data_IF_619961930480
#
_entry.id   IF_619961930480
#
_cell.length_a   1.000
_cell.length_b   1.000
_cell.length_c   1.000
_cell.angle_alpha   90.00
_cell.angle_beta   90.00
_cell.angle_gamma   90.00
#
_symmetry.space_group_name_H-M   'P 1'
#
loop_
_entity.id
_entity.type
_entity.pdbx_description
1 polymer ?
#
# COMPACT_ATOMS: atom_id res chain seq x y z
N UNK A 1 15.91 27.18 41.69
CA UNK A 1 17.11 26.27 41.08
C UNK A 1 16.49 25.67 39.61
N UNK A 2 16.83 26.61 38.60
CA UNK A 2 16.49 26.25 36.94
C UNK A 2 17.70 25.63 36.58
N UNK A 3 17.53 24.12 36.15
CA UNK A 3 18.56 23.36 35.18
C UNK A 3 18.18 24.12 33.84
N UNK A 4 19.66 24.46 32.96
CA UNK A 4 19.59 24.44 31.50
C UNK A 4 19.99 23.43 30.80
N UNK A 5 19.19 22.66 29.95
CA UNK A 5 19.33 22.03 28.30
C UNK A 5 19.52 22.74 27.44
N UNK A 6 20.81 22.37 27.00
CA UNK A 6 21.29 22.96 25.91
C UNK A 6 20.96 22.90 24.57
N UNK A 7 20.47 23.98 23.52
CA UNK A 7 19.69 23.42 22.33
C UNK A 7 21.10 23.75 21.42
N UNK A 8 21.38 22.63 20.95
CA UNK A 8 22.24 22.65 19.81
C UNK A 8 21.48 23.44 18.89
N UNK A 9 21.77 24.58 18.54
CA UNK A 9 21.31 25.44 17.07
C UNK A 9 22.78 25.30 16.22
N UNK A 10 22.84 23.92 15.04
CA UNK A 10 23.69 24.05 14.22
C UNK A 10 23.28 25.50 13.40
N UNK A 11 24.34 26.21 13.41
CA UNK A 11 24.48 27.52 12.67
C UNK A 11 25.50 27.27 11.53
N UNK A 12 24.65 27.10 10.39
CA UNK A 12 25.52 27.04 9.16
C UNK A 12 26.07 28.24 8.73
N UNK A 13 27.85 28.61 9.25
CA UNK A 13 28.13 29.63 8.96
C UNK A 13 29.57 29.13 7.58
N UNK A 14 29.56 29.95 6.26
CA UNK A 14 30.00 29.12 5.30
C UNK A 14 31.71 29.93 5.24
N UNK A 15 32.62 28.87 5.04
CA UNK A 15 34.26 29.43 4.55
C UNK A 15 33.73 29.45 2.87
N UNK A 16 33.83 30.47 1.99
CA UNK A 16 34.12 30.18 0.64
C UNK A 16 35.62 29.71 0.37
N UNK A 17 35.43 28.34 -0.61
CA UNK A 17 36.49 28.43 -1.61
C UNK A 17 35.78 28.22 -2.59
N UNK A 18 36.70 28.67 -3.83
CA UNK A 18 35.98 29.00 -4.97
C UNK A 18 36.01 27.63 -5.56
N UNK A 19 35.50 27.23 -7.18
CA UNK A 19 34.55 25.97 -7.77
C UNK A 19 35.61 25.36 -8.49
N UNK A 20 35.47 23.94 -7.34
CA UNK A 20 36.27 22.68 -7.69
C UNK A 20 34.76 21.54 -7.71
N UNK A 21 34.51 21.09 -8.87
CA UNK A 21 33.12 20.20 -9.01
C UNK A 21 33.01 19.57 -8.17
N UNK A 22 32.10 19.39 -7.94
CA UNK A 22 31.26 18.26 -7.06
C UNK A 22 31.78 17.11 -7.50
N UNK A 23 32.30 16.24 -6.07
CA UNK A 23 32.74 14.93 -5.96
C UNK A 23 31.34 13.99 -5.09
N UNK A 24 30.97 13.48 -5.78
CA UNK A 24 29.61 13.04 -5.12
C UNK A 24 29.92 11.77 -4.73
N UNK A 25 30.65 11.59 -3.53
CA UNK A 25 30.33 10.20 -2.54
C UNK A 25 30.13 10.99 -1.09
N UNK A 26 28.99 10.60 -0.98
CA UNK A 26 28.04 10.73 0.72
C UNK A 26 28.21 8.63 0.60
N UNK A 27 28.60 8.77 1.99
CA UNK A 27 28.88 7.04 2.25
C UNK A 27 27.02 6.36 2.31
N UNK A 28 27.80 5.02 1.73
CA UNK A 28 26.49 4.07 1.44
C UNK A 28 26.28 3.11 2.60
N UNK A 29 24.81 3.42 2.89
CA UNK A 29 24.50 2.49 3.97
C UNK A 29 23.29 2.95 4.48
N UNK A 30 22.38 3.86 4.11
CA UNK A 30 20.70 4.58 4.42
C UNK A 30 19.67 4.19 3.61
N UNK A 31 18.59 3.83 3.82
CA UNK A 31 17.76 3.00 3.56
C UNK A 31 17.07 4.26 2.93
N UNK A 32 16.33 4.34 1.57
CA UNK A 32 15.29 5.90 0.92
C UNK A 32 14.19 4.66 0.71
N UNK A 33 13.42 4.14 1.13
CA UNK A 33 11.83 4.47 1.11
C UNK A 33 11.53 5.71 0.77
N UNK A 34 11.29 6.80 -0.11
CA UNK A 34 10.81 8.12 -0.09
C UNK A 34 9.80 8.61 0.88
N UNK A 35 9.32 9.46 1.60
CA UNK A 35 7.87 9.86 2.45
C UNK A 35 7.19 10.48 1.10
N UNK A 36 6.10 10.52 0.73
CA UNK A 36 5.52 10.78 0.25
C UNK A 36 5.21 12.53 0.26
N UNK A 37 5.04 13.15 -0.29
CA UNK A 37 4.84 14.45 -0.43
C UNK A 37 3.47 14.71 -1.11
N UNK A 38 2.69 15.21 0.17
CA UNK A 38 1.18 15.61 -0.58
C UNK A 38 1.26 17.18 -1.26
N UNK A 39 0.62 17.24 -2.20
CA UNK A 39 0.45 18.67 -3.04
C UNK A 39 -1.00 19.22 -2.42
N UNK A 40 -1.52 19.86 -3.48
CA UNK A 40 -2.72 20.80 -3.00
C UNK A 40 -4.01 19.44 -2.73
N UNK A 41 -4.85 19.52 -1.67
CA UNK A 41 -6.21 19.38 -1.96
C UNK A 41 -6.70 19.17 -2.61
N UNK A 42 -7.35 18.44 -3.16
CA UNK A 42 -8.58 18.48 -4.26
C UNK A 42 -9.88 18.50 -3.83
N UNK A 43 -10.79 18.80 -4.65
CA UNK A 43 -12.24 18.42 -4.51
C UNK A 43 -12.54 16.82 -4.92
N UNK A 44 -13.31 16.12 -4.01
CA UNK A 44 -13.59 14.95 -4.50
C UNK A 44 -14.91 14.66 -5.37
N UNK A 45 -14.81 14.29 -6.25
CA UNK A 45 -15.51 14.16 -7.50
C UNK A 45 -16.67 13.60 -6.75
N UNK A 46 -16.80 12.02 -6.26
CA UNK A 46 -17.34 11.21 -5.78
C UNK A 46 -18.48 11.67 -4.41
N UNK A 47 -18.22 13.44 -3.62
CA UNK A 47 -19.02 13.55 -2.68
C UNK A 47 -20.30 13.25 -3.13
N UNK A 48 -21.33 13.23 -2.25
CA UNK A 48 -22.77 12.65 -2.46
C UNK A 48 -23.12 14.78 -3.31
N UNK A 49 -23.17 15.46 -2.63
CA UNK A 49 -22.84 17.07 -3.53
C UNK A 49 -22.43 17.20 -4.71
N UNK A 50 -21.59 16.62 -4.92
CA UNK A 50 -20.64 16.61 -6.18
C UNK A 50 -21.37 15.75 -7.13
N UNK A 51 -22.24 14.66 -7.07
CA UNK A 51 -22.19 13.69 -7.38
C UNK A 51 -23.95 14.01 -8.09
N UNK A 52 -24.54 14.75 -7.02
CA UNK A 52 -26.09 15.15 -7.29
C UNK A 52 -26.07 16.23 -8.04
N UNK A 53 -24.88 17.50 -7.71
CA UNK A 53 -24.59 18.46 -8.72
C UNK A 53 -24.34 17.91 -10.13
N UNK A 54 -23.38 16.82 -10.54
CA UNK A 54 -23.41 16.48 -11.81
C UNK A 54 -24.44 15.65 -12.20
N UNK A 55 -25.16 14.91 -11.62
CA UNK A 55 -26.72 13.94 -11.92
C UNK A 55 -27.58 15.17 -12.64
N UNK A 56 -27.79 16.43 -11.83
CA UNK A 56 -28.66 17.40 -12.02
C UNK A 56 -28.11 18.57 -13.46
N UNK A 57 -26.81 18.72 -13.55
CA UNK A 57 -26.75 19.04 -15.04
C UNK A 57 -26.55 17.95 -16.00
N UNK A 58 -26.20 16.76 -16.07
CA UNK A 58 -26.23 15.85 -17.29
C UNK A 58 -27.83 15.51 -17.50
N UNK A 59 -28.67 15.42 -16.57
CA UNK A 59 -29.99 14.86 -16.27
C UNK A 59 -31.20 16.18 -15.85
N UNK A 60 -31.17 17.50 -16.58
CA UNK A 60 -32.06 18.77 -15.78
C UNK A 60 -33.56 18.26 -15.81
N UNK A 61 -34.35 16.97 -16.37
CA UNK A 61 -35.35 16.54 -16.13
C UNK A 61 -35.37 15.55 -15.47
N UNK A 62 -34.49 14.94 -14.95
CA UNK A 62 -34.73 14.05 -13.91
C UNK A 62 -33.97 14.58 -12.62
N UNK A 63 -33.76 16.24 -12.22
CA UNK A 63 -33.30 16.85 -11.39
C UNK A 63 -34.33 16.96 -10.38
N UNK A 64 -33.96 16.83 -8.95
CA UNK A 64 -35.14 16.23 -8.00
C UNK A 64 -36.34 15.29 -7.80
N UNK A 65 -35.65 14.21 -8.88
CA UNK A 65 -36.92 13.13 -9.40
C UNK A 65 -35.81 12.28 -8.28
N UNK A 66 -34.48 12.26 -8.59
CA UNK A 66 -33.26 10.93 -8.17
C UNK A 66 -32.47 12.04 -6.98
N UNK A 67 -32.61 11.84 -5.75
CA UNK A 67 -31.90 12.01 -4.70
C UNK A 67 -30.83 11.32 -4.38
N UNK A 68 -29.63 11.42 -4.28
CA UNK A 68 -28.24 10.17 -3.98
C UNK A 68 -28.64 10.85 -2.59
N UNK A 69 -28.20 9.09 -2.24
CA UNK A 69 -27.73 8.81 -0.42
C UNK A 69 -26.21 8.67 -0.83
N UNK A 70 -25.52 8.69 0.23
CA UNK A 70 -23.97 8.35 0.50
C UNK A 70 -24.39 6.38 0.25
N UNK A 71 -23.35 5.54 -0.31
CA UNK A 71 -23.25 4.71 -0.11
C UNK A 71 -22.32 4.03 0.29
N UNK A 72 -21.45 5.11 0.61
CA UNK A 72 -20.00 4.76 1.30
C UNK A 72 -19.41 6.38 2.15
N UNK A 73 -18.63 6.01 3.17
CA UNK A 73 -17.64 6.84 3.73
C UNK A 73 -16.66 6.63 3.43
N UNK A 74 -15.61 7.78 3.53
CA UNK A 74 -14.40 8.01 3.12
C UNK A 74 -14.04 8.77 4.59
N UNK A 75 -13.42 7.70 5.20
CA UNK A 75 -12.78 7.75 6.65
C UNK A 75 -11.40 7.61 7.35
N UNK A 76 -11.24 8.06 7.85
CA UNK A 76 -9.71 7.83 8.55
C UNK A 76 -9.82 7.62 10.16
N UNK A 77 -8.80 6.23 10.52
CA UNK A 77 -8.77 6.16 11.48
C UNK A 77 -7.76 6.56 12.16
N UNK A 78 -7.30 6.61 13.84
CA UNK A 78 -5.85 6.58 14.30
C UNK A 78 -5.37 5.62 15.46
N UNK A 79 -5.36 4.50 14.98
CA UNK A 79 -5.12 3.29 15.64
C UNK A 79 -3.58 3.77 16.69
N UNK A 80 -3.73 3.52 18.06
CA UNK A 80 -2.60 4.08 18.91
C UNK A 80 -1.90 2.47 19.28
N UNK A 81 -1.78 1.71 18.84
CA UNK A 81 -1.25 0.58 18.86
C UNK A 81 -1.22 -0.52 17.69
N UNK A 82 -0.68 -1.34 17.62
CA UNK A 82 -0.88 -2.61 16.74
C UNK A 82 -2.12 -3.56 16.73
N UNK A 83 -2.48 -3.65 17.62
CA UNK A 83 -3.78 -4.14 18.19
C UNK A 83 -4.99 -3.88 17.56
N UNK A 84 -4.61 -2.48 17.73
CA UNK A 84 -5.84 -2.07 17.15
C UNK A 84 -6.16 -1.52 15.51
N UNK A 85 -4.39 -1.42 15.13
CA UNK A 85 -4.90 -1.50 13.65
C UNK A 85 -4.98 -3.31 13.14
N UNK A 86 -4.63 -4.07 13.75
CA UNK A 86 -4.86 -5.64 13.26
C UNK A 86 -6.56 -5.75 13.64
N UNK A 87 -6.95 -5.10 14.57
CA UNK A 87 -8.43 -5.02 14.50
C UNK A 87 -9.27 -4.86 13.40
N UNK A 88 -8.51 -3.56 12.83
CA UNK A 88 -9.08 -2.89 11.67
C UNK A 88 -8.99 -3.69 10.41
N UNK A 89 -7.80 -4.44 10.48
CA UNK A 89 -7.47 -5.44 9.34
C UNK A 89 -8.16 -6.67 8.97
N UNK A 90 -8.37 -7.38 10.69
CA UNK A 90 -9.32 -8.37 10.44
C UNK A 90 -10.86 -8.56 10.34
N UNK A 91 -11.27 -6.88 10.11
CA UNK A 91 -13.03 -6.42 9.92
C UNK A 91 -12.72 -6.30 7.98
N UNK A 92 -11.58 -6.52 7.34
CA UNK A 92 -11.19 -6.51 5.86
C UNK A 92 -10.96 -5.60 5.22
N UNK A 93 -10.69 -4.25 6.06
CA UNK A 93 -10.41 -2.95 5.53
C UNK A 93 -9.14 -3.09 4.70
N UNK A 94 -9.74 -2.18 3.53
CA UNK A 94 -8.10 -1.64 2.63
C UNK A 94 -7.59 -0.92 3.95
N UNK A 95 -7.02 -0.23 3.96
CA UNK A 95 -6.12 0.82 5.01
C UNK A 95 -4.68 1.27 3.88
N UNK A 96 -5.15 2.97 3.50
CA UNK A 96 -3.67 3.42 2.91
C UNK A 96 -3.50 4.49 3.98
N UNK A 97 -1.86 4.74 4.08
CA UNK A 97 -1.10 5.75 5.10
C UNK A 97 -1.44 7.16 4.60
N UNK A 98 -1.78 7.61 3.44
CA UNK A 98 -2.53 8.97 2.99
C UNK A 98 -3.60 9.18 2.53
N UNK A 99 -3.90 10.43 2.54
CA UNK A 99 -5.46 11.06 2.29
C UNK A 99 -5.70 10.86 0.60
N UNK A 100 -6.52 10.39 0.13
CA UNK A 100 -7.03 9.84 -1.26
C UNK A 100 -7.37 11.19 -2.00
N UNK A 101 -8.00 12.06 -1.25
CA UNK A 101 -8.06 13.56 -1.63
C UNK A 101 -7.03 14.73 -1.92
N UNK A 102 -5.72 14.29 -1.86
CA UNK A 102 -4.94 15.14 -2.41
C UNK A 102 -4.01 14.68 -3.45
N UNK A 103 -3.61 15.74 -4.18
CA UNK A 103 -2.71 15.49 -5.62
C UNK A 103 -1.16 14.66 -4.88
N UNK A 104 -0.72 14.02 -5.28
CA UNK A 104 0.48 13.36 -5.07
C UNK A 104 1.62 14.76 -5.99
N UNK A 105 2.68 15.31 -5.03
CA UNK A 105 4.05 16.47 -5.61
C UNK A 105 4.84 15.42 -5.60
N UNK A 106 5.34 14.36 -5.08
CA UNK A 106 6.42 13.35 -5.26
C UNK A 106 5.88 12.30 -4.73
N UNK A 107 6.26 10.90 -5.26
CA UNK A 107 6.16 9.69 -5.14
C UNK A 107 7.03 9.41 -4.00
N UNK A 108 6.45 8.08 -3.57
CA UNK A 108 7.29 7.24 -2.57
C UNK A 108 6.09 6.11 -1.79
N UNK A 109 6.51 5.25 -0.76
CA UNK A 109 6.42 4.17 -0.38
C UNK A 109 5.47 4.65 1.14
N UNK A 110 5.62 5.63 1.34
CA UNK A 110 4.54 5.61 2.64
C UNK A 110 4.31 7.16 3.36
N UNK A 111 3.40 7.46 3.97
CA UNK A 111 3.94 8.85 4.66
C UNK A 111 3.40 9.17 5.80
N UNK A 112 3.94 10.08 6.65
CA UNK A 112 3.70 10.43 7.91
C UNK A 112 2.97 11.72 8.18
N UNK A 113 2.01 11.82 8.65
CA UNK A 113 1.04 12.71 9.12
C UNK A 113 1.51 13.72 9.93
N UNK A 114 2.24 15.10 9.39
CA UNK A 114 2.88 15.63 10.79
C UNK A 114 2.22 16.29 12.14
N UNK A 115 1.00 15.83 11.86
CA UNK A 115 0.11 16.13 12.97
C UNK A 115 0.46 14.46 14.10
N UNK A 116 0.71 13.75 13.83
CA UNK A 116 0.96 12.75 14.16
C UNK A 116 2.49 12.95 14.61
N UNK A 117 3.23 12.16 16.05
CA UNK A 117 4.60 12.26 16.31
C UNK A 117 5.10 11.16 15.28
N UNK A 118 6.47 11.23 15.13
CA UNK A 118 7.26 10.63 14.64
C UNK A 118 7.18 9.14 14.53
N UNK A 119 7.03 8.50 15.67
CA UNK A 119 7.17 7.06 16.20
C UNK A 119 5.82 6.92 16.41
N UNK A 120 4.51 7.40 15.76
CA UNK A 120 3.25 6.75 16.36
C UNK A 120 2.36 6.28 14.64
N UNK A 121 1.76 5.36 15.17
CA UNK A 121 0.82 4.61 13.85
C UNK A 121 0.10 6.16 13.33
N UNK A 122 0.37 6.42 12.15
CA UNK A 122 -0.41 7.53 11.34
C UNK A 122 -1.91 7.20 11.02
N UNK A 123 -2.55 8.45 10.32
CA UNK A 123 -3.67 8.18 9.93
C UNK A 123 -3.91 7.00 8.87
N UNK A 124 -4.81 6.00 9.30
CA UNK A 124 -5.28 4.52 8.16
C UNK A 124 -6.80 5.40 7.30
N UNK A 125 -6.39 5.75 6.41
CA UNK A 125 -7.44 6.01 5.70
C UNK A 125 -7.96 5.08 5.04
N UNK A 126 -9.53 5.00 5.13
CA UNK A 126 -10.58 3.76 3.88
C UNK A 126 -11.50 4.21 3.56
N UNK A 127 -12.34 3.55 2.85
CA UNK A 127 -13.91 3.58 2.33
C UNK A 127 -14.60 2.57 3.10
N UNK A 128 -15.48 2.65 3.47
CA UNK A 128 -16.44 1.73 4.15
C UNK A 128 -17.93 1.57 3.76
N UNK A 129 -19.03 0.67 3.79
CA UNK A 129 -20.23 1.12 3.81
C UNK A 129 -21.18 1.87 4.63
N UNK A 130 -22.14 2.55 4.28
CA UNK A 130 -22.83 3.19 5.18
C UNK A 130 -23.09 2.70 6.08
N UNK A 131 -23.59 1.59 6.58
CA UNK A 131 -23.87 0.45 7.22
C UNK A 131 -22.41 -0.11 8.49
N UNK A 132 -21.11 0.35 8.29
CA UNK A 132 -20.14 -0.09 8.84
C UNK A 132 -20.49 -0.13 10.39
N UNK A 133 -19.88 -1.17 11.03
CA UNK A 133 -19.86 -1.03 12.41
C UNK A 133 -18.57 -0.88 12.94
N UNK A 134 -18.74 0.91 12.96
CA UNK A 134 -17.04 1.53 13.72
C UNK A 134 -16.80 0.67 14.80
N UNK A 135 -15.76 0.51 14.90
CA UNK A 135 -15.02 0.08 16.24
C UNK A 135 -14.88 1.62 17.10
N UNK A 136 -15.51 1.18 18.68
CA UNK A 136 -15.69 1.93 19.64
C UNK A 136 -14.08 2.24 20.43
N UNK A 137 -13.04 1.25 20.14
CA UNK A 137 -11.66 1.54 20.41
C UNK A 137 -10.79 2.11 19.70
N UNK A 138 -11.17 2.41 18.36
CA UNK A 138 -10.08 3.22 18.04
C UNK A 138 -10.99 4.69 17.35
N UNK A 139 -10.00 5.47 17.77
CA UNK A 139 -10.43 6.85 16.65
C UNK A 139 -10.59 7.59 15.53
N UNK A 140 -11.86 7.65 15.41
CA UNK A 140 -12.21 7.64 13.78
C UNK A 140 -13.12 8.79 13.38
N UNK A 141 -12.63 9.21 12.05
CA UNK A 141 -13.40 10.69 11.89
C UNK A 141 -13.76 10.18 10.13
N UNK A 142 -15.52 10.64 10.16
CA UNK A 142 -15.79 10.79 8.73
C UNK A 142 -15.65 11.60 8.23
N UNK A 143 -14.74 11.73 6.72
CA UNK A 143 -13.99 13.06 5.87
C UNK A 143 -15.52 13.12 5.08
N UNK A 144 -15.48 12.61 4.50
CA UNK A 144 -16.51 12.69 3.13
C UNK A 144 -17.93 11.57 3.44
N UNK A 145 -19.26 12.13 3.40
CA UNK A 145 -20.37 11.25 2.63
C UNK A 145 -20.18 10.74 1.20
N UNK A 146 -19.35 9.98 0.46
CA UNK A 146 -19.83 9.66 -0.99
C UNK A 146 -20.78 8.25 -1.28
N UNK A 147 -20.69 8.92 -2.54
CA UNK A 147 -21.52 8.00 -3.64
C UNK A 147 -21.12 7.28 -4.83
N UNK A 148 -20.96 6.00 -4.35
CA UNK A 148 -20.34 4.75 -5.43
C UNK A 148 -21.34 4.30 -6.17
N UNK A 149 -21.77 4.70 -7.30
CA UNK A 149 -22.44 4.17 -8.04
C UNK A 149 -23.04 2.65 -8.13
N UNK A 150 -21.73 2.04 -8.47
CA UNK A 150 -21.35 0.96 -8.48
C UNK A 150 -21.97 -0.19 -6.80
N UNK A 151 -22.19 0.68 -5.79
CA UNK A 151 -22.79 -0.01 -4.45
C UNK A 151 -24.48 0.34 -4.66
N UNK A 152 -24.79 0.70 -5.45
CA UNK A 152 -26.27 0.86 -5.09
C UNK A 152 -26.78 -0.39 -5.08
N UNK A 153 -28.34 -0.54 -4.64
CA UNK A 153 -28.84 -1.59 -4.65
C UNK A 153 -29.28 -1.97 -6.37
N UNK A 154 -28.77 -2.98 -6.72
CA UNK A 154 -30.00 -3.12 -8.32
C UNK A 154 -31.07 -2.86 -8.29
N UNK A 155 -32.46 -2.34 -7.42
CA UNK A 155 -33.59 -1.80 -7.58
C UNK A 155 -33.44 -0.05 -8.30
N UNK A 156 -32.56 0.39 -7.99
CA UNK A 156 -31.76 1.49 -7.84
C UNK A 156 -31.26 2.03 -8.95
N UNK A 157 -30.10 1.20 -9.61
CA UNK A 157 -29.41 1.04 -10.64
C UNK A 157 -30.32 1.48 -11.98
N UNK A 158 -31.36 1.01 -12.03
CA UNK A 158 -32.11 0.96 -13.53
C UNK A 158 -32.94 2.15 -13.67
N UNK A 159 -32.77 3.29 -13.26
CA UNK A 159 -33.04 4.59 -13.68
C UNK A 159 -32.87 5.37 -15.01
N UNK A 160 -32.16 4.53 -15.19
CA UNK A 160 -31.63 4.71 -16.94
C UNK A 160 -30.67 6.01 -17.30
N UNK A 161 -29.93 6.04 -15.91
CA UNK A 161 -28.52 7.24 -15.94
C UNK A 161 -27.48 6.45 -16.33
N UNK A 162 -26.94 7.11 -17.00
CA UNK A 162 -25.78 7.25 -17.27
C UNK A 162 -24.37 7.58 -16.55
N UNK A 163 -23.76 6.44 -15.52
CA UNK A 163 -23.40 6.91 -14.31
C UNK A 163 -21.91 7.46 -14.86
N UNK A 164 -21.25 6.37 -15.76
CA UNK A 164 -20.17 7.24 -16.19
C UNK A 164 -20.46 8.37 -16.96
N UNK A 165 -21.48 9.18 -17.42
CA UNK A 165 -21.50 10.55 -18.16
C UNK A 165 -21.51 11.56 -16.81
N UNK A 166 -22.22 11.25 -15.47
CA UNK A 166 -22.19 12.02 -14.28
C UNK A 166 -21.02 11.83 -13.46
N UNK A 167 -20.21 10.83 -13.65
CA UNK A 167 -18.63 10.78 -13.10
C UNK A 167 -18.12 11.71 -13.95
N UNK A 168 -18.27 11.72 -15.00
CA UNK A 168 -17.28 12.63 -16.34
C UNK A 168 -17.73 14.48 -15.85
N UNK A 169 -18.94 14.69 -15.58
CA UNK A 169 -19.56 16.00 -15.02
C UNK A 169 -18.81 16.33 -13.72
N UNK A 170 -19.23 14.99 -12.67
CA UNK A 170 -18.12 15.43 -11.66
C UNK A 170 -16.69 16.19 -11.73
N UNK A 171 -15.99 15.16 -12.24
CA UNK A 171 -14.59 15.44 -12.07
C UNK A 171 -14.63 17.33 -12.90
N UNK A 172 -15.39 17.21 -13.82
CA UNK A 172 -15.58 18.48 -14.45
C UNK A 172 -15.67 19.53 -13.19
N UNK A 173 -16.72 19.76 -12.74
CA UNK A 173 -17.24 20.48 -11.88
C UNK A 173 -16.51 20.42 -10.41
N UNK A 174 -15.22 19.78 -10.36
CA UNK A 174 -14.40 19.58 -9.53
C UNK A 174 -13.31 19.94 -9.70
N UNK A 175 -13.23 20.34 -11.08
CA UNK A 175 -11.64 20.90 -11.32
C UNK A 175 -10.76 19.49 -11.69
N UNK A 176 -11.17 18.45 -11.84
CA UNK A 176 -10.40 17.24 -12.10
C UNK A 176 -10.67 16.88 -13.40
N UNK A 177 -10.76 17.83 -14.20
CA UNK A 177 -10.68 16.91 -16.14
C UNK A 177 -9.58 16.45 -16.42
N UNK A 178 -8.67 16.90 -16.10
CA UNK A 178 -7.59 16.38 -16.17
C UNK A 178 -7.05 14.85 -15.67
N UNK A 179 -7.67 14.34 -14.38
CA UNK A 179 -7.29 12.76 -14.51
C UNK A 179 -8.43 12.21 -14.85
N UNK A 180 -9.43 12.69 -15.52
CA UNK A 180 -10.18 12.10 -16.49
C UNK A 180 -9.87 11.22 -17.63
N UNK A 181 -10.33 10.09 -17.86
CA UNK A 181 -10.06 9.15 -19.21
C UNK A 181 -11.10 8.60 -20.07
N UNK A 182 -11.84 9.26 -20.53
CA UNK A 182 -12.99 8.30 -21.32
C UNK A 182 -12.47 7.09 -21.48
N UNK A 183 -13.20 6.14 -21.31
CA UNK A 183 -13.19 4.52 -21.75
C UNK A 183 -12.97 4.74 -23.01
N UNK A 184 -12.13 3.82 -24.05
CA UNK A 184 -11.28 4.32 -25.24
C UNK A 184 -12.40 3.11 -26.35
N UNK A 185 -13.28 2.49 -25.63
CA UNK A 185 -14.49 1.89 -26.55
C UNK A 185 -15.71 1.58 -26.25
N UNK A 186 -16.76 1.91 -27.25
CA UNK A 186 -18.26 1.98 -27.37
C UNK A 186 -19.05 1.02 -26.73
N UNK A 187 -18.21 -0.23 -25.64
CA UNK A 187 -18.70 -1.32 -25.31
C UNK A 187 -18.53 -1.65 -24.39
N UNK A 188 -17.40 -1.41 -23.72
CA UNK A 188 -17.21 -1.42 -21.84
C UNK A 188 -16.55 -0.57 -20.92
N UNK A 189 -16.92 -0.55 -20.01
CA UNK A 189 -15.41 0.25 -19.14
C UNK A 189 -14.45 -1.37 -18.80
N UNK A 190 -13.51 -0.88 -19.58
CA UNK A 190 -12.41 -1.85 -18.95
C UNK A 190 -12.15 -1.88 -17.97
N UNK A 191 -11.89 -3.31 -17.20
CA UNK A 191 -11.71 -3.80 -16.10
C UNK A 191 -10.37 -3.88 -15.96
N UNK A 192 -9.27 -3.18 -15.16
CA UNK A 192 -7.91 -3.44 -15.23
C UNK A 192 -7.39 -4.72 -15.26
N UNK A 193 -6.49 -4.96 -16.11
CA UNK A 193 -5.76 -5.94 -15.86
C UNK A 193 -4.07 -5.96 -15.99
N UNK A 194 -3.53 -6.49 -16.07
CA UNK A 194 -2.08 -6.68 -15.96
C UNK A 194 -1.09 -7.68 -15.69
N UNK A 195 0.43 -7.70 -15.60
CA UNK A 195 1.13 -8.79 -14.76
C UNK A 195 2.34 -8.12 -14.77
N UNK A 196 2.44 -8.56 -13.04
CA UNK A 196 3.67 -7.85 -12.51
C UNK A 196 4.56 -9.61 -12.61
N UNK A 197 6.29 -9.10 -13.16
CA UNK A 197 6.89 -10.21 -12.90
C UNK A 197 8.00 -9.33 -12.66
N UNK A 198 8.96 -10.86 -12.10
CA UNK A 198 10.59 -10.58 -11.66
C UNK A 198 11.33 -10.80 -13.13
N UNK A 199 12.35 -10.07 -13.54
CA UNK A 199 12.96 -10.31 -14.35
C UNK A 199 14.36 -10.16 -13.97
N UNK A 200 15.40 -11.35 -13.62
CA UNK A 200 16.85 -11.74 -13.55
C UNK A 200 17.58 -12.21 -14.29
N UNK A 201 18.23 -11.72 -15.02
CA UNK A 201 19.45 -11.79 -16.10
C UNK A 201 19.87 -13.38 -15.73
N UNK A 202 19.71 -14.09 -14.37
CA UNK A 202 21.13 -14.67 -13.70
C UNK A 202 20.39 -16.23 -13.14
N UNK A 203 19.03 -15.75 -13.12
CA UNK A 203 18.15 -16.44 -13.00
C UNK A 203 16.92 -17.15 -14.38
N UNK A 204 16.11 -18.13 -14.23
CA UNK A 204 15.33 -18.55 -15.15
C UNK A 204 15.81 -18.52 -16.80
N UNK A 205 17.17 -18.60 -16.74
CA UNK A 205 17.67 -17.87 -18.39
C UNK A 205 17.40 -16.42 -18.59
N UNK A 206 17.22 -15.46 -17.74
CA UNK A 206 17.05 -13.85 -17.95
C UNK A 206 15.11 -14.06 -18.42
N UNK A 207 14.16 -14.88 -18.47
CA UNK A 207 13.16 -14.78 -18.95
C UNK A 207 12.17 -14.12 -17.54
N UNK A 208 11.25 -13.15 -17.92
CA UNK A 208 10.47 -12.96 -17.10
C UNK A 208 9.70 -13.90 -15.95
N UNK A 209 9.31 -13.76 -14.99
CA UNK A 209 8.19 -14.59 -13.93
C UNK A 209 7.61 -14.14 -13.12
N UNK A 210 6.40 -14.53 -13.26
CA UNK A 210 5.62 -13.74 -11.59
C UNK A 210 5.39 -14.15 -10.92
N UNK A 211 5.81 -12.44 -10.62
CA UNK A 211 5.24 -12.12 -8.64
C UNK A 211 4.15 -12.75 -8.28
N UNK A 212 3.90 -14.05 -7.62
CA UNK A 212 2.88 -15.07 -7.13
C UNK A 212 1.75 -14.50 -6.30
N UNK A 213 0.78 -14.11 -6.13
CA UNK A 213 -0.54 -14.18 -5.03
C UNK A 213 -0.02 -12.98 -4.81
N UNK A 214 0.43 -11.79 -5.19
CA UNK A 214 0.56 -10.89 -4.27
C UNK A 214 -0.44 -9.74 -4.58
N UNK A 215 -0.69 -8.94 -3.45
CA UNK A 215 -1.89 -8.05 -3.46
C UNK A 215 -1.38 -6.94 -4.70
N UNK A 216 -2.23 -6.86 -5.65
CA UNK A 216 -2.48 -5.57 -6.49
C UNK A 216 -3.70 -5.06 -6.01
N UNK A 217 -3.26 -2.76 -6.18
CA UNK A 217 -3.81 -1.86 -5.10
C UNK A 217 -4.12 -1.25 -6.64
N UNK A 218 -5.15 -0.38 -6.62
CA UNK A 218 -5.33 0.50 -7.26
C UNK A 218 -6.28 1.51 -7.09
N UNK A 219 -6.27 2.87 -6.63
CA UNK A 219 -7.16 4.27 -6.90
C UNK A 219 -7.19 5.25 -7.60
N UNK A 220 -8.42 5.76 -7.17
CA UNK A 220 -8.63 7.03 -7.65
C UNK A 220 -9.74 7.60 -6.64
N UNK A 221 -9.15 9.29 -6.09
CA UNK A 221 -10.01 9.55 -4.83
C UNK A 221 -10.35 8.00 -4.17
N UNK A 222 -12.00 7.60 -3.59
CA UNK A 222 -12.25 6.80 -2.61
C UNK A 222 -12.79 5.70 -3.63
N UNK A 223 -12.59 5.96 -4.71
CA UNK A 223 -12.64 4.67 -5.71
C UNK A 223 -11.56 3.65 -5.62
N UNK A 224 -11.97 2.29 -4.55
CA UNK A 224 -10.72 1.17 -4.51
C UNK A 224 -10.73 0.12 -5.24
N UNK A 225 -10.05 -0.66 -5.62
CA UNK A 225 -9.69 -2.20 -6.42
C UNK A 225 -8.76 -2.45 -5.71
N UNK A 226 -9.10 -4.21 -5.58
CA UNK A 226 -7.59 -4.54 -5.03
C UNK A 226 -8.05 -5.83 -5.35
N UNK A 227 -7.08 -6.80 -5.79
CA UNK A 227 -7.25 -8.12 -6.51
C UNK A 227 -5.59 -8.81 -5.68
N UNK A 228 -5.39 -9.95 -5.76
CA UNK A 228 -4.01 -10.87 -5.79
C UNK A 228 -3.72 -11.02 -7.39
N UNK A 229 -2.51 -11.54 -7.17
CA UNK A 229 -1.82 -12.07 -8.49
C UNK A 229 -2.26 -13.68 -8.36
N UNK A 230 -1.95 -14.08 -9.66
CA UNK A 230 -2.01 -15.60 -9.79
C UNK A 230 -0.76 -15.90 -10.02
N UNK A 231 -0.39 -17.69 -9.79
CA UNK A 231 1.11 -18.20 -9.76
C UNK A 231 1.79 -17.58 -10.93
N UNK A 232 1.29 -16.99 -12.08
CA UNK A 232 1.97 -16.17 -13.03
C UNK A 232 1.86 -14.76 -13.00
N UNK A 233 1.71 -14.14 -12.11
CA UNK A 233 1.88 -12.67 -12.09
C UNK A 233 0.73 -11.91 -12.62
N UNK A 234 -0.39 -12.39 -13.02
CA UNK A 234 -1.22 -11.70 -13.77
C UNK A 234 -2.51 -11.46 -12.57
N UNK A 235 -3.07 -10.02 -12.78
CA UNK A 235 -4.10 -9.75 -12.40
C UNK A 235 -5.51 -9.26 -12.70
N UNK A 236 -6.47 -9.06 -12.59
CA UNK A 236 -7.79 -8.51 -12.85
C UNK A 236 -8.45 -8.14 -11.53
N UNK A 237 -8.62 -6.54 -11.91
CA UNK A 237 -9.46 -5.81 -10.47
C UNK A 237 -11.17 -6.48 -11.07
N UNK A 238 -11.70 -6.20 -10.07
CA UNK A 238 -13.25 -6.49 -9.83
C UNK A 238 -14.03 -5.99 -10.63
N UNK A 239 -13.31 -3.91 -10.39
CA UNK A 239 -14.19 -2.77 -11.12
C UNK A 239 -13.37 -2.30 -11.90
N UNK A 240 -13.99 -0.85 -12.42
CA UNK A 240 -13.19 -0.20 -13.82
C UNK A 240 -13.32 1.25 -13.48
N UNK A 241 -12.53 1.74 -13.93
CA UNK A 241 -12.27 3.37 -14.04
C UNK A 241 -12.42 4.44 -14.74
N UNK A 242 -12.83 5.26 -14.45
CA UNK A 242 -13.05 6.62 -15.12
C UNK A 242 -11.85 7.51 -15.26
N UNK A 243 -10.95 7.33 -14.78
CA UNK A 243 -10.15 8.16 -14.52
C UNK A 243 -8.25 7.42 -14.64
N UNK A 244 -6.91 7.88 -14.42
CA UNK A 244 -5.76 7.05 -14.54
C UNK A 244 -5.30 6.62 -13.16
N UNK A 245 -6.02 5.57 -12.54
CA UNK A 245 -6.05 5.00 -11.23
C UNK A 245 -4.20 5.10 -10.92
N UNK A 246 -4.21 4.75 -9.36
CA UNK A 246 -2.66 4.87 -8.49
C UNK A 246 -2.35 3.58 -8.28
N UNK A 247 -1.63 3.17 -8.96
CA UNK A 247 -1.28 1.06 -8.89
C UNK A 247 -0.29 1.26 -7.61
N UNK A 248 -0.38 0.32 -7.11
CA UNK A 248 0.66 -0.05 -6.04
C UNK A 248 0.87 -1.39 -5.98
N UNK A 249 1.70 -2.52 -5.51
CA UNK A 249 2.24 -4.06 -5.34
C UNK A 249 2.03 -3.38 -3.69
N UNK A 250 1.16 -4.78 -2.92
CA UNK A 250 0.75 -4.22 -1.45
C UNK A 250 1.37 -6.00 -0.62
N UNK A 251 2.31 -5.89 -0.17
CA UNK A 251 3.03 -6.88 0.17
C UNK A 251 2.37 -8.11 1.38
N UNK A 252 1.04 -8.17 1.40
CA UNK A 252 -0.27 -9.04 2.03
C UNK A 252 -0.27 -10.26 0.54
N UNK A 253 -0.37 -11.46 0.80
CA UNK A 253 -0.03 -12.64 -0.42
C UNK A 253 -1.39 -13.07 0.34
N UNK A 254 -1.49 -14.01 -0.96
CA UNK A 254 -3.39 -15.17 -0.65
C UNK A 254 -3.06 -15.89 0.08
N UNK A 255 -1.58 -16.41 0.10
CA UNK A 255 -1.09 -17.40 1.64
C UNK A 255 -1.65 -16.84 2.55
N UNK A 256 -1.52 -15.52 2.92
CA UNK A 256 -2.21 -14.80 4.14
C UNK A 256 -1.13 -14.27 4.90
N UNK A 257 0.12 -14.63 4.71
CA UNK A 257 1.44 -13.39 5.58
C UNK A 257 1.80 -12.53 4.68
N UNK A 258 2.60 -11.67 5.26
CA UNK A 258 2.45 -10.53 5.11
C UNK A 258 3.91 -10.04 5.24
N UNK A 259 4.86 -9.29 4.48
CA UNK A 259 6.42 -8.75 4.16
C UNK A 259 5.97 -7.29 4.58
N UNK A 260 6.86 -7.13 5.68
CA UNK A 260 6.89 -5.63 5.93
C UNK A 260 7.55 -5.46 6.78
N UNK A 261 8.44 -4.38 6.71
CA UNK A 261 9.31 -3.15 7.49
C UNK A 261 8.75 -2.09 7.31
N UNK A 262 8.38 -1.26 7.62
CA UNK A 262 7.92 -0.19 7.71
C UNK A 262 7.33 0.36 9.44
N UNK A 263 8.44 0.65 10.08
CA UNK A 263 9.07 1.05 11.28
C UNK A 263 7.55 1.63 12.22
N UNK A 264 6.91 2.56 11.77
CA UNK A 264 5.94 2.89 12.27
C UNK A 264 3.80 2.81 12.03
N UNK A 265 4.20 2.54 10.49
CA UNK A 265 2.91 2.92 9.45
C UNK A 265 2.07 1.92 8.89
N UNK A 266 2.39 1.20 8.10
CA UNK A 266 2.01 -0.14 7.58
C UNK A 266 2.59 -1.75 8.08
N UNK A 267 2.23 -2.25 8.66
CA UNK A 267 2.66 -4.05 9.02
C UNK A 267 2.77 -4.77 7.24
N UNK A 268 2.52 -4.04 6.24
CA UNK A 268 2.85 -4.96 4.95
C UNK A 268 3.46 -3.97 4.33
N UNK A 269 4.47 -3.72 3.91
CA UNK A 269 4.86 -3.02 2.85
C UNK A 269 4.01 -2.93 1.25
N UNK A 270 4.47 -1.53 0.92
CA UNK A 270 3.64 -1.11 0.01
C UNK A 270 4.73 -0.49 -1.15
N UNK A 271 4.69 -0.84 -2.49
CA UNK A 271 5.67 -0.06 -3.85
C UNK A 271 5.10 0.79 -4.50
N UNK A 272 4.69 1.81 -4.51
CA UNK A 272 4.34 2.56 -5.28
C UNK A 272 4.02 2.57 -7.16
N UNK A 273 3.57 1.78 -8.01
CA UNK A 273 4.20 1.75 -9.30
C UNK A 273 3.67 3.11 -10.05
N UNK A 274 2.69 4.49 -9.45
CA UNK A 274 2.21 5.44 -9.58
C UNK A 274 0.87 5.52 -10.67
N UNK A 275 0.84 6.29 -11.57
CA UNK A 275 -0.63 6.40 -12.14
C UNK A 275 -0.41 5.54 -13.31
N UNK A 276 -1.21 4.94 -13.55
CA UNK A 276 -1.34 3.91 -14.79
C UNK A 276 -2.88 4.04 -15.71
N UNK A 277 -2.85 3.72 -16.54
CA UNK A 277 -4.18 3.57 -17.27
C UNK A 277 -5.23 3.19 -16.86
N UNK A 278 -6.76 2.98 -17.32
CA UNK A 278 -7.51 2.72 -16.40
C UNK A 278 -7.87 0.94 -17.10
N UNK A 279 -7.05 0.50 -18.04
CA UNK A 279 -6.92 -0.82 -18.70
C UNK A 279 -6.04 -1.81 -18.14
N UNK A 280 -5.43 -1.32 -17.20
CA UNK A 280 -4.11 -1.63 -16.60
C UNK A 280 -3.28 -1.24 -16.64
N UNK A 281 -1.86 -2.20 -16.13
CA UNK A 281 -1.16 -1.38 -16.22
C UNK A 281 0.35 -2.97 -15.95
N UNK A 282 1.49 -3.41 -16.76
CA UNK A 282 2.13 -4.29 -16.98
C UNK A 282 3.44 -3.67 -16.04
N UNK A 283 4.51 -4.63 -14.80
CA UNK A 283 5.48 -4.00 -14.27
C UNK A 283 6.46 -4.99 -13.91
N UNK A 284 7.44 -4.91 -14.46
CA UNK A 284 8.71 -5.88 -14.69
C UNK A 284 10.35 -5.41 -13.55
N UNK A 285 9.66 -5.85 -12.41
CA UNK A 285 11.02 -5.59 -11.54
C UNK A 285 12.06 -6.34 -11.65
N UNK A 286 13.20 -5.74 -11.76
CA UNK A 286 14.59 -5.59 -12.04
C UNK A 286 15.12 -5.76 -10.98
N UNK A 287 16.74 -6.25 -10.90
CA UNK A 287 17.26 -6.11 -9.48
C UNK A 287 17.77 -4.50 -9.41
N UNK A 288 17.80 -3.85 -10.13
CA UNK A 288 18.33 -2.66 -10.12
C UNK A 288 17.06 -2.01 -9.45
N UNK A 289 15.63 -2.39 -9.16
CA UNK A 289 14.47 -1.82 -8.37
C UNK A 289 15.13 -1.79 -6.50
N UNK A 290 16.23 -2.52 -6.78
CA UNK A 290 16.40 -3.03 -4.84
C UNK A 290 15.69 -3.24 -4.02
N UNK A 291 15.17 -2.80 -3.28
CA UNK A 291 14.04 -2.99 -2.30
C UNK A 291 12.60 -3.56 -2.69
N UNK A 292 12.49 -3.09 -3.96
CA UNK A 292 11.19 -4.07 -4.42
C UNK A 292 11.73 -5.31 -5.03
N UNK A 293 12.57 -5.24 -5.63
CA UNK A 293 13.36 -6.88 -6.43
C UNK A 293 13.39 -7.55 -4.85
N UNK A 294 13.66 -7.40 -3.92
CA UNK A 294 13.76 -8.03 -2.79
C UNK A 294 12.74 -8.53 -2.02
N UNK A 295 11.33 -7.97 -1.97
CA UNK A 295 9.89 -8.11 -1.73
C UNK A 295 9.76 -8.87 -2.43
N UNK A 296 9.82 -8.66 -3.63
CA UNK A 296 9.26 -9.60 -4.92
C UNK A 296 9.44 -10.93 -4.65
N UNK A 297 11.12 -11.23 -4.59
CA UNK A 297 11.76 -12.27 -4.15
C UNK A 297 11.36 -13.17 -2.91
N UNK A 298 11.09 -12.60 -2.19
CA UNK A 298 10.69 -12.71 -0.61
C UNK A 298 9.41 -13.33 -0.47
N UNK A 299 8.76 -12.69 -1.54
CA UNK A 299 7.80 -13.14 -1.20
C UNK A 299 7.32 -14.56 -2.08
N UNK A 300 7.83 -14.30 -3.57
CA UNK A 300 7.76 -16.08 -4.19
C UNK A 300 7.92 -17.09 -3.06
N UNK A 301 9.77 -16.87 -2.87
CA UNK A 301 9.83 -17.87 -2.03
C UNK A 301 8.92 -18.26 -0.47
N UNK A 302 8.34 -17.08 0.17
CA UNK A 302 7.27 -17.81 0.74
C UNK A 302 6.22 -18.18 0.49
N UNK A 303 5.61 -17.59 -1.07
CA UNK A 303 4.32 -17.98 -1.68
C UNK A 303 4.36 -20.16 -2.10
N UNK A 304 6.21 -20.30 -2.59
CA UNK A 304 6.09 -21.65 -2.50
C UNK A 304 6.22 -22.40 -1.73
N UNK A 305 6.76 -22.26 -0.81
CA UNK A 305 7.14 -22.97 0.38
C UNK A 305 6.02 -22.95 1.12
N UNK A 306 4.53 -22.19 1.09
CA UNK A 306 3.29 -22.25 1.44
C UNK A 306 2.85 -23.74 0.82
N UNK A 307 2.72 -23.28 -0.83
CA UNK A 307 2.02 -24.18 -1.64
C UNK A 307 2.75 -25.99 -2.24
N UNK A 308 3.71 -25.79 -1.38
CA UNK A 308 4.92 -26.84 -1.59
C UNK A 308 4.00 -28.23 0.00
N UNK A 309 3.49 -27.23 0.95
CA UNK A 309 3.41 -28.14 2.19
C UNK A 309 2.08 -28.79 2.12
N UNK A 310 1.91 -29.02 0.84
CA UNK A 310 1.07 -29.94 1.05
C UNK A 310 1.02 -31.56 0.70
N UNK A 311 -0.05 -32.39 1.32
CA UNK A 311 0.37 -33.80 1.74
C UNK A 311 1.01 -34.49 0.80
N UNK A 312 0.88 -33.68 -0.94
CA UNK A 312 1.40 -34.30 -1.92
C UNK A 312 3.16 -33.95 -2.84
N UNK A 313 3.05 -33.01 -1.91
CA UNK A 313 4.80 -32.47 -2.09
C UNK A 313 5.65 -33.02 -0.84
N UNK A 314 5.28 -32.02 0.50
CA UNK A 314 6.56 -31.94 1.57
C UNK A 314 6.17 -32.59 2.59
N UNK A 315 4.58 -32.64 2.60
CA UNK A 315 3.90 -33.51 3.82
C UNK A 315 4.20 -32.95 5.07
N UNK A 316 4.42 -31.92 5.20
CA UNK A 316 4.74 -30.92 6.53
C UNK A 316 3.06 -30.22 6.54
N UNK A 317 3.52 -29.49 7.98
CA UNK A 317 2.29 -28.55 8.15
C UNK A 317 2.73 -27.36 7.93
N UNK A 318 1.88 -26.36 6.89
CA UNK A 318 1.97 -25.09 6.83
C UNK A 318 2.60 -23.94 7.80
N UNK A 319 3.01 -23.47 7.84
CA UNK A 319 3.30 -21.73 8.63
C UNK A 319 2.06 -21.12 8.97
N UNK A 320 2.36 -20.40 10.33
CA UNK A 320 0.64 -20.08 10.44
C UNK A 320 0.09 -18.69 9.19
N UNK A 321 -1.03 -18.56 9.00
CA UNK A 321 -1.42 -18.30 7.69
C UNK A 321 -1.30 -16.12 7.77
N UNK A 322 -1.07 -15.80 9.56
CA UNK A 322 -0.17 -14.36 9.53
C UNK A 322 0.87 -14.10 9.76
N UNK A 323 1.76 -15.27 9.24
CA UNK A 323 2.97 -14.72 9.15
C UNK A 323 3.19 -13.40 8.64
N UNK A 324 4.83 -12.99 9.59
CA UNK A 324 5.16 -11.46 9.39
C UNK A 324 6.43 -11.50 9.25
N UNK A 325 6.86 -11.79 8.28
CA UNK A 325 8.46 -11.45 7.47
C UNK A 325 8.70 -9.75 7.26
N UNK A 326 9.78 -9.98 8.03
CA UNK A 326 10.73 -8.76 8.19
C UNK A 326 12.16 -8.80 6.92
N UNK A 327 12.74 -8.00 6.30
CA UNK A 327 13.58 -7.94 5.57
C UNK A 327 14.99 -6.82 6.16
N UNK A 328 15.80 -7.36 5.93
CA UNK A 328 17.24 -6.55 6.87
C UNK A 328 17.77 -6.23 5.75
N UNK A 329 18.29 -4.84 4.82
CA UNK A 329 19.16 -5.27 3.98
C UNK A 329 20.30 -5.30 3.86
N UNK A 330 21.11 -4.76 5.44
CA UNK A 330 22.30 -4.56 6.06
C UNK A 330 22.80 -5.83 6.70
N UNK A 331 22.17 -7.10 7.27
CA UNK A 331 21.91 -7.78 7.87
C UNK A 331 22.21 -9.47 6.76
N UNK A 332 23.33 -10.17 6.89
CA UNK A 332 23.92 -11.32 6.49
C UNK A 332 23.03 -12.34 6.58
N UNK A 333 22.18 -12.47 8.36
CA UNK A 333 22.35 -13.70 8.99
C UNK A 333 20.31 -13.66 8.88
N UNK A 334 19.11 -14.14 8.65
CA UNK A 334 18.19 -14.52 8.84
C UNK A 334 17.36 -15.50 10.59
N UNK A 335 16.77 -15.25 10.85
CA UNK A 335 16.10 -16.07 11.62
C UNK A 335 14.33 -16.14 11.49
N UNK A 336 13.84 -16.86 12.41
CA UNK A 336 12.41 -17.64 12.41
C UNK A 336 12.06 -17.23 14.01
N UNK A 337 12.43 -15.95 14.87
CA UNK A 337 12.09 -15.87 15.66
C UNK A 337 10.70 -15.74 16.37
N UNK A 338 9.38 -16.10 15.49
CA UNK A 338 8.28 -16.20 15.67
C UNK A 338 7.64 -15.46 17.04
N UNK A 339 7.97 -14.14 17.13
CA UNK A 339 7.98 -13.59 18.30
C UNK A 339 6.50 -13.45 17.92
N UNK A 340 5.67 -12.65 17.54
CA UNK A 340 4.08 -12.65 17.82
C UNK A 340 3.23 -13.89 18.26
N UNK A 341 3.78 -15.03 17.60
CA UNK A 341 3.32 -16.25 18.05
C UNK A 341 3.81 -16.55 19.48
N UNK A 342 4.76 -15.41 20.20
CA UNK A 342 4.60 -15.99 21.65
C UNK A 342 6.16 -16.81 22.33
N UNK A 343 6.82 -16.76 20.87
CA UNK A 343 8.29 -17.28 21.19
C UNK A 343 8.97 -16.52 22.29
N UNK A 344 9.30 -17.15 23.43
CA UNK A 344 10.67 -16.00 24.77
C UNK A 344 11.40 -16.60 23.95
N UNK A 345 12.17 -14.99 24.08
CA UNK A 345 13.90 -15.43 23.95
C UNK A 345 14.28 -14.82 24.86
N UNK A 346 15.94 -15.19 25.31
CA UNK A 346 16.36 -14.29 26.27
C UNK A 346 16.90 -12.99 25.75
N UNK A 347 16.39 -11.50 26.11
CA UNK A 347 16.88 -10.30 25.88
C UNK A 347 17.91 -10.10 25.91
N UNK A 348 18.98 -10.86 26.56
CA UNK A 348 20.48 -10.81 26.02
C UNK A 348 20.93 -11.55 24.70
N UNK A 349 20.65 -12.34 23.93
CA UNK A 349 20.18 -12.68 22.48
C UNK A 349 20.29 -12.05 21.84
N UNK A 350 18.38 -11.17 22.10
CA UNK A 350 18.13 -10.35 21.24
C UNK A 350 18.83 -8.74 20.86
N UNK A 351 19.31 -8.87 21.62
CA UNK A 351 20.44 -7.23 21.86
C UNK A 351 21.40 -8.14 20.92
N UNK A 352 22.14 -9.11 21.13
CA UNK A 352 23.56 -9.62 20.27
C UNK A 352 23.35 -9.55 18.77
N UNK A 353 22.06 -10.13 18.35
CA UNK A 353 21.60 -10.34 16.90
C UNK A 353 20.97 -8.92 16.63
N UNK A 354 20.42 -8.72 17.02
CA UNK A 354 19.41 -6.80 16.69
C UNK A 354 20.03 -5.47 16.72
N UNK A 355 21.04 -5.54 17.92
CA UNK A 355 21.94 -4.36 17.96
C UNK A 355 21.15 -3.24 18.37
N UNK A 356 20.90 -2.26 17.43
CA UNK A 356 20.22 -0.86 17.78
C UNK A 356 18.31 -1.03 17.51
N UNK A 357 18.08 -2.26 16.96
CA UNK A 357 16.77 -2.58 16.54
C UNK A 357 15.54 -3.08 17.56
N UNK A 358 16.55 -3.15 18.42
CA UNK A 358 15.57 -3.89 20.12
C UNK A 358 14.43 -3.37 20.42
N UNK A 359 14.15 -2.15 20.51
CA UNK A 359 13.30 -1.14 20.46
C UNK A 359 11.93 -1.55 19.56
N UNK A 360 12.26 -1.79 18.48
CA UNK A 360 11.11 -1.69 17.96
C UNK A 360 10.47 -3.01 17.52
N UNK A 361 11.19 -4.15 18.01
CA UNK A 361 10.77 -5.90 17.60
C UNK A 361 10.33 -6.03 18.72
N UNK A 362 10.43 -5.56 19.97
CA UNK A 362 9.35 -5.62 21.39
C UNK A 362 8.20 -4.86 21.09
N UNK A 363 7.91 -3.98 19.69
CA UNK A 363 6.49 -3.45 19.50
C UNK A 363 5.86 -4.21 18.64
N UNK A 364 6.57 -4.85 17.67
CA UNK A 364 5.34 -5.12 16.45
C UNK A 364 6.14 -6.59 15.97
N UNK A 365 7.03 -7.26 16.92
CA UNK A 365 7.25 -8.56 17.01
C UNK A 365 6.82 -9.47 15.67
N UNK A 366 8.43 -9.41 14.88
CA UNK A 366 8.12 -9.94 13.38
C UNK A 366 8.32 -11.58 14.04
N UNK A 367 7.49 -12.68 12.91
CA UNK A 367 7.86 -13.89 12.97
C UNK A 367 9.39 -14.70 12.73
N UNK A 368 9.60 -13.99 11.30
CA UNK A 368 10.72 -14.38 10.28
C UNK A 368 11.62 -12.96 9.85
N UNK A 369 13.20 -13.09 10.22
CA UNK A 369 13.68 -11.98 9.75
C UNK A 369 14.73 -12.57 8.99
N UNK A 370 14.70 -11.59 7.69
CA UNK A 370 15.31 -12.52 6.73
C UNK A 370 16.89 -10.92 6.29
N UNK A 371 17.90 -11.24 6.44
CA UNK A 371 19.02 -11.04 6.50
C UNK A 371 19.36 -10.99 4.48
N UNK A 372 19.59 -9.66 3.96
CA UNK A 372 19.60 -9.84 2.13
C UNK A 372 20.96 -9.16 1.62
N UNK A 373 21.66 -9.04 2.72
CA UNK A 373 22.78 -8.39 2.33
C UNK A 373 23.42 -9.36 1.54
N UNK A 374 23.92 -8.80 -0.06
CA UNK A 374 25.16 -8.88 -1.05
C UNK A 374 24.25 -9.98 -1.28
N UNK A 375 23.03 -10.77 -1.07
CA UNK A 375 22.44 -12.04 -2.07
C UNK A 375 21.84 -11.31 -3.27
N UNK A 376 21.86 -12.47 -4.16
CA UNK A 376 20.85 -12.46 -5.53
C UNK A 376 19.92 -12.97 -5.35
N UNK A 377 18.91 -13.06 -6.35
CA UNK A 377 17.54 -14.08 -6.20
C UNK A 377 17.70 -15.21 -5.72
N UNK A 378 18.86 -16.50 -6.06
CA UNK A 378 18.74 -17.63 -5.86
C UNK A 378 19.24 -17.22 -3.78
N UNK A 379 19.82 -16.86 -3.86
CA UNK A 379 20.30 -16.38 -2.36
C UNK A 379 19.49 -16.04 -1.39
N UNK A 380 18.41 -15.09 -1.45
CA UNK A 380 17.20 -14.67 -1.25
C UNK A 380 15.87 -15.76 -0.81
N UNK A 381 15.74 -16.40 -2.16
CA UNK A 381 15.03 -17.57 -2.22
C UNK A 381 15.33 -18.59 -1.47
N UNK A 382 16.69 -19.04 -1.50
CA UNK A 382 16.89 -20.11 -0.48
C UNK A 382 17.00 -19.83 0.81
N UNK A 383 17.43 -18.67 0.96
CA UNK A 383 17.17 -17.77 3.11
C UNK A 383 16.07 -18.28 3.31
N UNK A 384 14.59 -17.69 2.49
CA UNK A 384 13.32 -17.67 2.63
C UNK A 384 12.91 -19.05 3.12
N UNK A 385 13.34 -20.08 2.29
CA UNK A 385 12.43 -21.11 2.35
C UNK A 385 13.54 -22.26 3.46
N UNK A 386 14.50 -21.36 4.02
CA UNK A 386 15.06 -21.96 5.04
C UNK A 386 14.55 -21.58 6.39
N UNK A 387 14.21 -20.93 6.63
CA UNK A 387 13.91 -19.88 7.69
C UNK A 387 12.17 -20.62 7.41
#
# INVERSE_FOLDING_TARGET
MLISIPLFLLAACHEMEGPGEPSSRLPVGEVYHDMIQLGEKLEDPYTVANMQEALTKVYPTKAGRIVLSATDYYVRFLPRDDAQLQLLRDRGLYLMDHPMDYSIAREGDYYQDPSVGEDAITWQYAVVPRDFAFPEEVECEILDECFLSEHQPEAKADAGVDWARVEEEAYRLTGNEALWQPALTKGGSSVPQGRITIEDPQFSGGKPFGVAGVMVACNIFVKIATTYTDRDGYYKMGKSFSGNPRYRIVFKNEKGFNIGFNFIIIPASVSTLGKGSPEGMDYHVKDGDGALFRRCVVNNAAYDYYSRCTREDLDVSPPPADLRIWIFNGLTSSSASMLHHGAYLDGSVLSDYLGLWLKLIEIFLPDITIGTKEMDYAGIYKSVVHE
#
